data_IF_753789428758
#
_entry.id   IF_753789428758
#
_cell.length_a   1.000
_cell.length_b   1.000
_cell.length_c   1.000
_cell.angle_alpha   90.00
_cell.angle_beta   90.00
_cell.angle_gamma   90.00
#
_symmetry.space_group_name_H-M   'P 1'
#
loop_
_entity.id
_entity.type
_entity.pdbx_description
1 polymer ?
#
# COMPACT_ATOMS: atom_id res chain seq x y z
N UNK A 1 -21.91 53.10 -46.66
CA UNK A 1 -23.38 52.60 -45.93
C UNK A 1 -22.88 50.70 -46.25
N UNK A 2 -23.53 50.33 -44.75
CA UNK A 2 -23.41 49.06 -44.82
C UNK A 2 -21.99 48.26 -44.87
N UNK A 3 -21.77 47.17 -44.20
CA UNK A 3 -22.33 46.94 -42.79
C UNK A 3 -21.27 46.24 -41.49
N UNK A 4 -21.67 46.37 -40.26
CA UNK A 4 -21.67 45.88 -38.79
C UNK A 4 -21.82 44.28 -38.88
N UNK A 5 -21.49 43.50 -38.13
CA UNK A 5 -21.35 42.61 -37.58
C UNK A 5 -19.98 41.43 -37.46
N UNK A 6 -19.57 41.05 -36.44
CA UNK A 6 -20.25 40.07 -35.52
C UNK A 6 -19.13 39.91 -34.48
N UNK A 7 -19.50 40.39 -32.82
CA UNK A 7 -18.15 40.28 -31.73
C UNK A 7 -18.07 39.00 -31.63
N UNK A 8 -16.64 38.38 -31.42
CA UNK A 8 -16.43 37.09 -30.11
C UNK A 8 -15.72 37.49 -28.97
N UNK A 9 -16.07 37.49 -28.21
CA UNK A 9 -15.11 37.70 -27.05
C UNK A 9 -14.98 36.08 -26.80
N UNK A 10 -13.38 36.17 -26.63
CA UNK A 10 -13.08 35.26 -25.98
C UNK A 10 -12.16 35.23 -24.51
N UNK A 11 -12.81 35.04 -23.61
CA UNK A 11 -12.36 35.08 -22.08
C UNK A 11 -11.53 33.73 -22.54
N UNK A 12 -10.29 33.56 -22.65
CA UNK A 12 -9.55 32.58 -22.43
C UNK A 12 -8.37 32.43 -21.25
N UNK A 13 -8.89 32.55 -20.16
CA UNK A 13 -8.00 32.28 -18.60
C UNK A 13 -8.08 30.80 -18.99
N UNK A 14 -7.26 30.74 -19.53
CA UNK A 14 -5.98 29.02 -19.61
C UNK A 14 -5.22 28.99 -17.85
N UNK A 15 -6.57 28.21 -17.12
CA UNK A 15 -5.96 27.40 -15.26
C UNK A 15 -4.93 26.41 -16.20
N UNK A 16 -3.81 26.08 -16.23
CA UNK A 16 -2.66 25.32 -16.70
C UNK A 16 -2.79 24.77 -14.83
N UNK A 17 -3.59 23.48 -14.73
CA UNK A 17 -3.49 22.91 -13.77
C UNK A 17 -2.17 21.95 -13.39
N UNK A 18 -1.31 22.13 -12.61
CA UNK A 18 0.06 21.79 -12.06
C UNK A 18 -0.31 20.22 -11.63
N UNK A 19 -0.32 19.10 -12.82
CA UNK A 19 -0.01 17.72 -12.07
C UNK A 19 0.95 17.53 -11.57
N UNK A 20 1.37 17.85 -9.83
CA UNK A 20 1.74 17.16 -8.99
C UNK A 20 2.10 15.59 -9.56
N UNK A 21 2.75 15.20 -10.82
CA UNK A 21 2.68 13.20 -10.03
C UNK A 21 3.67 13.56 -8.63
N UNK A 22 2.96 12.85 -7.75
CA UNK A 22 4.26 12.28 -6.65
C UNK A 22 4.29 11.06 -6.62
N UNK A 23 5.89 11.09 -6.87
CA UNK A 23 6.43 10.03 -7.39
C UNK A 23 6.86 9.52 -5.80
N UNK A 24 5.97 8.33 -5.89
CA UNK A 24 6.18 7.11 -4.30
C UNK A 24 7.28 8.05 -4.15
N UNK A 25 7.56 7.48 -2.76
CA UNK A 25 9.15 7.96 -2.30
C UNK A 25 9.93 6.20 -2.59
N UNK A 26 11.06 6.28 -3.00
CA UNK A 26 11.95 4.88 -3.40
C UNK A 26 11.71 4.07 -1.88
N UNK A 27 10.92 3.42 -2.27
CA UNK A 27 10.64 2.09 -1.14
C UNK A 27 11.92 1.33 -1.44
N UNK A 28 12.45 0.81 -0.48
CA UNK A 28 13.44 0.32 0.06
C UNK A 28 12.78 -1.34 -0.42
N UNK A 29 14.10 -2.01 -1.07
CA UNK A 29 13.73 -2.90 -1.15
C UNK A 29 13.17 -4.37 0.04
N UNK A 30 11.92 -4.52 0.42
CA UNK A 30 11.86 -5.60 1.24
C UNK A 30 11.67 -6.83 0.82
N UNK A 31 13.55 -7.24 0.78
CA UNK A 31 13.31 -8.61 0.63
C UNK A 31 12.71 -9.51 1.72
N UNK A 32 12.53 -9.27 2.61
CA UNK A 32 11.87 -10.29 3.29
C UNK A 32 10.75 -10.50 3.34
N UNK A 33 9.96 -9.68 2.78
CA UNK A 33 8.42 -9.92 2.41
C UNK A 33 8.51 -11.39 1.58
N UNK A 34 9.46 -11.47 0.73
CA UNK A 34 9.28 -13.05 0.31
C UNK A 34 9.30 -14.10 0.95
N UNK A 35 9.54 -14.04 2.19
CA UNK A 35 9.30 -15.61 2.92
C UNK A 35 8.13 -15.39 3.40
N UNK A 36 6.92 -14.56 3.27
CA UNK A 36 5.39 -14.82 3.40
C UNK A 36 4.79 -15.08 2.36
N UNK A 37 5.51 -15.30 1.15
CA UNK A 37 5.13 -15.97 -0.06
C UNK A 37 4.70 -17.24 0.02
N UNK A 38 5.27 -18.28 0.72
CA UNK A 38 5.16 -19.49 1.06
C UNK A 38 3.57 -20.17 1.59
N UNK A 39 3.26 -18.97 2.27
CA UNK A 39 1.86 -19.51 3.17
C UNK A 39 0.83 -18.24 2.27
N UNK A 40 0.95 -17.51 2.18
CA UNK A 40 0.12 -15.66 1.98
C UNK A 40 0.35 -15.51 0.48
N UNK A 41 1.00 -16.28 -0.28
CA UNK A 41 0.66 -15.92 -2.01
C UNK A 41 1.92 -15.06 -2.45
N UNK A 42 2.05 -15.22 -3.61
CA UNK A 42 3.41 -14.17 -4.17
C UNK A 42 2.11 -12.38 -3.87
N UNK A 43 3.25 -11.68 -3.23
CA UNK A 43 2.63 -10.18 -2.55
C UNK A 43 1.80 -10.65 -2.04
N UNK A 44 1.40 -11.28 -1.35
CA UNK A 44 0.78 -11.29 -0.22
C UNK A 44 -0.85 -11.50 -0.47
N UNK A 45 -0.95 -12.01 -1.76
CA UNK A 45 -2.18 -13.00 -2.89
C UNK A 45 -2.76 -13.93 -2.22
N UNK A 46 -3.23 -14.75 -1.53
CA UNK A 46 -3.25 -15.70 -0.83
C UNK A 46 -4.17 -16.43 -2.06
N UNK A 47 -3.92 -17.77 -2.84
CA UNK A 47 -4.74 -18.52 -3.36
C UNK A 47 -5.53 -19.03 -3.06
N UNK A 48 -6.15 -19.23 -1.66
CA UNK A 48 -6.95 -20.24 -0.61
C UNK A 48 -7.69 -19.32 -0.05
N UNK A 49 -8.50 -19.82 1.03
CA UNK A 49 -9.70 -19.03 1.73
C UNK A 49 -9.50 -19.70 3.50
N UNK A 50 -8.27 -20.51 3.35
CA UNK A 50 -7.82 -21.04 4.63
C UNK A 50 -6.40 -19.55 4.66
N UNK A 51 -6.18 -19.52 4.12
CA UNK A 51 -4.78 -18.46 4.40
C UNK A 51 -5.20 -17.50 3.80
N UNK A 52 -4.91 -16.15 4.73
CA UNK A 52 -5.41 -14.45 4.28
C UNK A 52 -4.75 -13.79 4.07
N UNK A 53 -5.01 -13.15 2.87
CA UNK A 53 -4.55 -12.88 1.89
C UNK A 53 -3.99 -11.32 2.72
N UNK A 54 -3.07 -10.80 2.95
CA UNK A 54 -2.13 -9.55 3.04
C UNK A 54 -2.41 -8.26 2.04
N UNK A 55 -2.43 -8.97 1.02
CA UNK A 55 -2.26 -7.12 -0.03
C UNK A 55 -3.58 -6.81 0.20
N UNK A 56 -3.18 -5.24 0.34
CA UNK A 56 -4.06 -4.36 0.10
C UNK A 56 -5.20 -4.25 1.62
N UNK A 57 -4.62 -4.93 2.94
CA UNK A 57 -4.85 -4.67 3.74
C UNK A 57 -4.61 -3.44 4.62
N UNK A 58 -5.10 -3.10 5.52
CA UNK A 58 -4.80 -1.82 6.44
C UNK A 58 -3.95 -1.81 6.79
N UNK A 59 -2.72 -0.77 6.19
CA UNK A 59 -1.50 -0.62 7.10
C UNK A 59 -1.64 -0.59 8.92
N UNK A 60 -2.12 -0.07 9.27
CA UNK A 60 -2.09 0.05 10.97
C UNK A 60 -2.80 -1.43 11.41
N UNK A 61 -3.33 -2.23 10.61
CA UNK A 61 -4.24 -3.48 11.14
C UNK A 61 -3.01 -4.62 10.54
N UNK A 62 -2.46 -4.34 9.52
CA UNK A 62 -1.46 -5.38 9.31
C UNK A 62 -0.55 -4.97 10.37
N UNK A 63 0.05 -3.81 10.76
CA UNK A 63 1.31 -3.72 12.17
C UNK A 63 0.74 -3.90 12.85
N UNK A 64 -0.66 -3.95 13.89
CA UNK A 64 -1.31 -4.42 14.98
C UNK A 64 -1.29 -5.83 14.84
N UNK A 65 -1.74 -6.31 14.22
CA UNK A 65 -1.32 -7.48 14.27
C UNK A 65 -0.23 -8.70 13.98
N UNK A 66 0.60 -7.67 13.64
CA UNK A 66 2.00 -8.28 13.48
C UNK A 66 2.43 -7.97 14.97
N UNK A 67 2.48 -7.18 15.57
CA UNK A 67 3.24 -6.52 17.15
C UNK A 67 2.01 -7.75 17.56
N UNK A 68 0.62 -7.67 17.65
CA UNK A 68 -0.23 -8.79 18.69
C UNK A 68 0.22 -10.18 18.98
N UNK A 69 0.87 -10.58 17.79
CA UNK A 69 1.72 -11.76 17.58
C UNK A 69 2.76 -11.71 18.11
N UNK A 70 3.68 -11.06 17.67
CA UNK A 70 4.97 -10.68 18.09
C UNK A 70 4.99 -10.50 20.00
N UNK A 71 4.47 -10.05 20.33
CA UNK A 71 3.96 -9.77 22.00
C UNK A 71 3.29 -11.13 22.46
N UNK A 72 2.56 -11.58 21.59
CA UNK A 72 1.68 -12.80 22.19
C UNK A 72 0.47 -12.58 22.81
N UNK A 73 0.38 -11.38 22.41
CA UNK A 73 -1.56 -10.65 22.74
C UNK A 73 -2.43 -11.87 21.53
N UNK A 74 -1.84 -12.21 20.72
CA UNK A 74 -2.92 -13.09 19.79
C UNK A 74 -1.99 -14.08 19.78
N UNK A 75 -2.99 -14.75 19.70
CA UNK A 75 -2.59 -16.20 19.60
C UNK A 75 -2.73 -17.01 18.00
N UNK A 76 -1.81 -18.10 17.97
CA UNK A 76 -1.51 -18.52 16.47
C UNK A 76 -1.02 -19.73 16.34
N UNK A 77 -1.23 -20.69 15.64
CA UNK A 77 0.02 -21.99 15.30
C UNK A 77 1.08 -21.60 14.74
N UNK A 78 1.52 -20.46 14.16
CA UNK A 78 2.59 -20.42 13.52
C UNK A 78 3.38 -18.59 13.62
N UNK A 79 2.24 -18.15 13.15
CA UNK A 79 2.85 -16.62 13.25
C UNK A 79 3.21 -15.65 14.34
N UNK A 80 2.59 -16.44 15.52
CA UNK A 80 3.83 -16.11 16.57
C UNK A 80 5.12 -15.96 16.65
N UNK A 81 5.17 -17.31 16.64
CA UNK A 81 6.98 -17.89 16.38
C UNK A 81 7.15 -17.16 15.26
N UNK A 82 6.98 -17.20 13.73
CA UNK A 82 7.66 -16.08 13.15
C UNK A 82 7.96 -14.89 13.42
N UNK A 83 6.69 -14.07 13.99
CA UNK A 83 7.17 -12.56 13.95
C UNK A 83 8.07 -12.38 15.31
N UNK A 84 8.48 -13.52 15.86
CA UNK A 84 9.76 -13.16 16.82
C UNK A 84 11.16 -13.01 15.99
N UNK A 85 11.19 -13.64 14.48
CA UNK A 85 12.13 -13.20 14.02
C UNK A 85 12.25 -11.42 13.22
N UNK A 86 11.47 -10.76 13.42
CA UNK A 86 11.64 -9.35 12.97
C UNK A 86 11.73 -8.37 13.92
N UNK A 87 12.54 -7.33 13.42
CA UNK A 87 12.71 -6.41 14.46
C UNK A 87 10.88 -5.45 14.43
N UNK A 88 10.87 -4.02 15.27
CA UNK A 88 9.81 -3.45 14.85
C UNK A 88 9.47 -2.37 13.86
N UNK A 89 10.90 -2.50 13.44
CA UNK A 89 11.34 -1.41 11.52
C UNK A 89 10.90 -2.56 10.42
N UNK A 90 11.36 -3.62 10.63
CA UNK A 90 11.09 -4.59 9.87
C UNK A 90 9.32 -4.91 9.41
N UNK A 91 8.89 -4.80 11.13
CA UNK A 91 7.23 -5.14 10.57
C UNK A 91 6.69 -3.74 10.18
N UNK A 92 7.17 -2.75 10.65
CA UNK A 92 6.88 -0.97 10.22
C UNK A 92 7.04 -1.43 8.49
N UNK A 93 7.70 -2.11 7.95
CA UNK A 93 8.09 -2.26 6.29
C UNK A 93 7.32 -3.25 5.75
N UNK A 94 7.36 -4.29 6.40
CA UNK A 94 5.82 -5.50 6.14
C UNK A 94 4.75 -4.47 5.78
N UNK A 95 4.54 -3.86 6.47
CA UNK A 95 2.96 -2.97 7.02
C UNK A 95 2.70 -2.68 5.82
N UNK A 96 4.04 -1.45 5.08
CA UNK A 96 3.96 -0.84 4.19
C UNK A 96 3.65 -1.52 3.10
N UNK A 97 4.70 -2.64 2.70
CA UNK A 97 4.81 -3.34 1.57
C UNK A 97 3.91 -3.78 1.51
N UNK A 98 2.93 -4.56 1.97
CA UNK A 98 1.73 -5.51 1.99
C UNK A 98 0.71 -4.54 1.81
N UNK A 99 0.41 -3.31 2.84
CA UNK A 99 -0.69 -2.65 2.16
C UNK A 99 -0.95 -1.07 0.95
N UNK A 100 0.13 -1.84 0.39
CA UNK A 100 0.61 -0.53 -1.06
C UNK A 100 -0.12 -1.89 -2.32
N UNK A 101 -0.23 -3.50 -2.27
CA UNK A 101 -0.36 -4.32 -3.04
C UNK A 101 -1.69 -3.97 -3.68
N UNK A 102 -2.17 -3.47 -4.80
CA UNK A 102 -3.91 -3.44 -4.91
C UNK A 102 -3.79 -4.70 -6.30
#
# INVERSE_FOLDING_TARGET
MTRFSIKVSVLAATCLIALAAQAAPDAKPVYFASNCANCHGTDGRSATEIMPTLAGQDRQTLLASMRAYKSGERSGTIMPQLMQGYTDDELQQLADYFSAQK
#
